data_IF_079062329959
#
_entry.id   IF_079062329959
#
_cell.length_a   1.000
_cell.length_b   1.000
_cell.length_c   1.000
_cell.angle_alpha   90.00
_cell.angle_beta   90.00
_cell.angle_gamma   90.00
#
_symmetry.space_group_name_H-M   'P 1'
#
loop_
_entity.id
_entity.type
_entity.pdbx_description
1 polymer ?
#
# COMPACT_ATOMS: atom_id res chain seq x y z
N UNK A 1 24.62 2.27 -20.35
CA UNK A 1 23.55 1.89 -19.63
C UNK A 1 22.29 1.00 -20.18
N UNK A 2 21.81 0.16 -19.99
CA UNK A 2 20.70 -0.96 -20.58
C UNK A 2 19.57 -0.24 -19.61
N UNK A 3 18.30 -0.30 -20.98
CA UNK A 3 17.15 0.04 -20.43
C UNK A 3 17.36 -1.08 -19.01
N UNK A 4 16.86 -1.25 -17.76
CA UNK A 4 16.16 -2.47 -17.25
C UNK A 4 14.43 -2.72 -18.15
N UNK A 5 14.51 -3.93 -18.28
CA UNK A 5 13.32 -4.51 -18.70
C UNK A 5 12.27 -4.42 -17.71
N UNK A 6 10.74 -3.99 -18.67
CA UNK A 6 9.69 -4.02 -17.58
C UNK A 6 9.74 -4.88 -16.90
N UNK A 7 9.71 -6.11 -17.07
CA UNK A 7 9.61 -7.52 -16.36
C UNK A 7 10.28 -7.25 -15.26
N UNK A 8 11.31 -6.92 -15.17
CA UNK A 8 12.35 -6.50 -14.27
C UNK A 8 11.94 -5.95 -13.01
N UNK A 9 11.54 -4.60 -13.35
CA UNK A 9 10.70 -3.91 -12.35
C UNK A 9 9.57 -4.49 -11.53
N UNK A 10 8.64 -5.76 -12.37
CA UNK A 10 7.56 -6.14 -11.94
C UNK A 10 7.67 -6.92 -10.93
N UNK A 11 9.11 -7.99 -10.81
CA UNK A 11 9.30 -8.99 -10.04
C UNK A 11 10.02 -8.20 -8.59
N UNK A 12 10.10 -7.35 -9.09
CA UNK A 12 10.82 -6.26 -7.21
C UNK A 12 9.28 -5.79 -6.69
N UNK A 13 8.71 -5.35 -7.26
CA UNK A 13 7.50 -4.35 -7.03
C UNK A 13 6.66 -5.62 -6.40
N UNK A 14 6.44 -6.77 -6.78
CA UNK A 14 5.23 -7.60 -7.03
C UNK A 14 5.54 -8.42 -5.85
N UNK A 15 7.38 -8.65 -5.82
CA UNK A 15 7.67 -9.62 -4.72
C UNK A 15 8.22 -9.15 -3.53
N UNK A 16 8.90 -7.98 -3.64
CA UNK A 16 9.61 -7.48 -2.87
C UNK A 16 9.16 -6.07 -2.64
N UNK A 17 8.53 -5.48 -3.27
CA UNK A 17 8.05 -3.75 -2.40
C UNK A 17 8.90 -3.22 -2.89
N UNK A 18 9.98 -3.64 -3.44
CA UNK A 18 11.16 -2.96 -3.93
C UNK A 18 10.73 -1.60 -4.91
N UNK A 19 10.60 -0.75 -5.80
CA UNK A 19 10.97 0.20 -6.67
C UNK A 19 12.02 0.30 -7.61
N UNK A 20 13.14 -0.25 -8.11
CA UNK A 20 13.92 0.10 -8.97
C UNK A 20 13.75 1.70 -9.00
N UNK A 21 14.81 2.49 -7.95
CA UNK A 21 15.34 3.94 -7.93
C UNK A 21 15.49 4.03 -9.62
N UNK A 22 14.80 4.74 -10.66
CA UNK A 22 15.12 5.83 -11.70
C UNK A 22 14.54 7.07 -11.66
N UNK A 23 15.43 8.40 -12.05
CA UNK A 23 15.63 9.59 -12.01
C UNK A 23 14.23 10.16 -12.94
N UNK A 24 13.88 8.70 -13.46
CA UNK A 24 12.97 8.90 -14.50
C UNK A 24 11.41 9.00 -14.15
N UNK A 25 11.39 7.71 -12.84
CA UNK A 25 9.99 7.11 -12.49
C UNK A 25 9.07 8.63 -12.37
N UNK A 26 8.02 8.46 -12.98
CA UNK A 26 6.99 9.65 -12.86
C UNK A 26 5.54 9.09 -12.30
N UNK A 27 4.86 9.57 -11.89
CA UNK A 27 3.12 9.38 -11.58
C UNK A 27 2.61 8.29 -13.07
N UNK A 28 3.22 9.09 -13.66
CA UNK A 28 2.29 8.30 -15.32
C UNK A 28 2.88 6.76 -15.62
N UNK A 29 4.51 6.85 -15.22
CA UNK A 29 5.09 5.59 -15.15
C UNK A 29 4.43 4.35 -14.51
N UNK A 30 4.48 4.93 -13.08
CA UNK A 30 4.25 4.45 -12.03
C UNK A 30 2.20 3.98 -12.51
N UNK A 31 1.60 4.88 -12.70
CA UNK A 31 -0.03 4.58 -12.86
C UNK A 31 -0.12 3.49 -14.08
N UNK A 32 1.02 3.38 -15.25
CA UNK A 32 0.94 2.23 -16.11
C UNK A 32 1.14 1.18 -15.67
N UNK A 33 2.10 1.26 -14.83
CA UNK A 33 2.34 -0.43 -14.06
C UNK A 33 1.58 -0.70 -13.30
N UNK A 34 0.81 0.28 -12.44
CA UNK A 34 -0.38 -0.45 -11.65
C UNK A 34 -1.44 -0.70 -12.23
N UNK A 35 -2.08 -0.15 -13.66
CA UNK A 35 -2.87 -0.56 -14.44
C UNK A 35 -2.33 -1.74 -14.91
N UNK A 36 -1.28 -2.10 -15.20
CA UNK A 36 -0.88 -3.33 -16.26
C UNK A 36 -0.88 -4.47 -15.16
N UNK A 37 -1.31 -4.41 -13.82
CA UNK A 37 -1.28 -5.03 -12.96
C UNK A 37 -3.00 -5.42 -13.13
N UNK A 38 -3.69 -5.94 -13.97
CA UNK A 38 -4.75 -6.14 -14.89
C UNK A 38 -5.55 -7.38 -13.92
N UNK A 39 -4.55 -8.49 -13.74
CA UNK A 39 -4.97 -9.66 -13.32
C UNK A 39 -4.24 -10.08 -12.47
N UNK A 40 -4.48 -10.61 -10.99
CA UNK A 40 -3.79 -10.95 -10.12
C UNK A 40 -4.66 -12.78 -9.65
N UNK A 41 -3.80 -14.18 -9.97
CA UNK A 41 -4.55 -14.92 -9.12
C UNK A 41 -4.92 -14.68 -8.06
N UNK A 42 -5.45 -15.43 -7.01
CA UNK A 42 -5.56 -15.71 -5.59
C UNK A 42 -4.35 -16.21 -4.81
N UNK A 43 -3.50 -17.16 -5.64
CA UNK A 43 -1.95 -17.27 -4.72
C UNK A 43 -1.25 -16.17 -5.01
N UNK A 44 -1.22 -15.05 -5.92
CA UNK A 44 -0.68 -13.97 -6.14
C UNK A 44 -0.36 -13.22 -5.33
N UNK A 45 -2.14 -13.02 -4.92
CA UNK A 45 -2.66 -11.85 -4.51
C UNK A 45 -2.57 -12.39 -2.86
N UNK A 46 -2.66 -13.68 -2.13
CA UNK A 46 -1.92 -14.46 -1.01
C UNK A 46 -0.61 -13.89 -0.75
N UNK A 47 0.35 -14.36 -1.76
CA UNK A 47 1.66 -14.06 -2.02
C UNK A 47 1.98 -12.48 -1.66
N UNK A 48 1.66 -11.68 -2.35
CA UNK A 48 1.65 -10.46 -2.40
C UNK A 48 1.10 -9.72 -0.74
N UNK A 49 -0.01 -9.87 -0.32
CA UNK A 49 -0.04 -9.71 1.38
C UNK A 49 1.07 -10.21 2.23
N UNK A 50 1.15 -11.62 2.33
CA UNK A 50 2.32 -12.34 2.79
C UNK A 50 3.47 -11.33 2.74
N UNK A 51 3.92 -10.67 1.32
CA UNK A 51 5.28 -9.95 1.44
C UNK A 51 5.11 -8.79 2.05
N UNK A 52 3.61 -8.19 2.00
CA UNK A 52 3.77 -6.82 2.83
C UNK A 52 3.53 -7.02 4.22
N UNK A 53 3.01 -8.11 4.37
CA UNK A 53 2.97 -8.55 6.08
C UNK A 53 4.08 -9.35 7.22
N UNK A 54 4.76 -9.76 6.14
CA UNK A 54 6.62 -9.87 6.58
C UNK A 54 7.68 -8.84 6.12
N UNK A 55 7.22 -7.68 6.09
CA UNK A 55 8.17 -6.30 5.77
C UNK A 55 7.98 -5.61 7.16
N UNK A 56 8.69 -5.17 7.27
CA UNK A 56 9.04 -4.53 9.06
C UNK A 56 7.81 -3.41 9.01
N UNK A 57 7.11 -2.69 7.65
CA UNK A 57 6.43 -1.84 7.34
C UNK A 57 6.00 -1.73 5.80
N UNK A 58 4.42 -1.49 6.05
CA UNK A 58 4.19 -1.59 4.79
C UNK A 58 2.90 -0.46 4.44
N UNK A 59 2.55 -0.18 3.18
CA UNK A 59 1.10 0.05 2.82
C UNK A 59 0.99 -0.12 1.07
N UNK A 60 -0.65 -1.22 1.66
CA UNK A 60 -0.80 -1.47 0.78
C UNK A 60 -1.66 -0.96 0.00
N UNK A 61 -1.99 -0.81 -1.29
CA UNK A 61 -3.33 -0.40 -2.42
C UNK A 61 -4.20 -1.75 -2.55
N UNK A 62 -5.36 -1.29 -2.19
CA UNK A 62 -6.43 -2.84 -2.90
C UNK A 62 -7.11 -1.63 -4.21
N UNK A 63 -7.20 -2.45 -5.04
CA UNK A 63 -7.53 -2.09 -6.40
C UNK A 63 -8.64 -3.22 -6.80
N UNK A 64 -9.45 -3.02 -6.91
CA UNK A 64 -10.61 -3.67 -7.48
C UNK A 64 -11.03 -3.34 -9.50
N UNK A 65 -11.42 -4.05 -10.10
CA UNK A 65 -11.25 -3.33 -11.71
C UNK A 65 -12.88 -2.85 -11.98
N UNK A 66 -13.64 -3.08 -10.85
CA UNK A 66 -15.16 -2.79 -11.20
C UNK A 66 -15.30 -0.92 -10.67
N UNK A 67 -14.29 -1.00 -9.68
CA UNK A 67 -14.83 0.15 -9.08
C UNK A 67 -13.57 1.70 -9.71
N UNK A 68 -14.16 2.46 -10.19
CA UNK A 68 -13.51 3.64 -10.49
C UNK A 68 -12.55 4.29 -9.59
N UNK A 69 -11.64 3.81 -9.90
CA UNK A 69 -10.29 3.96 -8.80
C UNK A 69 -9.45 4.99 -9.30
N UNK A 70 -9.65 5.62 -10.44
CA UNK A 70 -8.90 6.97 -11.03
C UNK A 70 -7.50 7.86 -10.14
N UNK A 71 -8.50 8.23 -9.58
CA UNK A 71 -8.29 9.75 -8.81
C UNK A 71 -7.23 8.74 -7.66
N UNK A 72 -7.78 7.94 -7.00
CA UNK A 72 -6.86 6.56 -6.06
C UNK A 72 -5.53 6.38 -6.14
N UNK A 73 -5.51 6.43 -7.59
CA UNK A 73 -4.32 5.31 -8.15
C UNK A 73 -3.08 6.61 -8.66
N UNK A 74 -3.82 7.52 -9.17
CA UNK A 74 -2.93 8.56 -8.78
C UNK A 74 -2.76 9.45 -7.61
N UNK A 75 -3.19 9.57 -6.83
CA UNK A 75 -2.99 9.76 -5.66
C UNK A 75 -1.77 8.93 -4.72
N UNK A 76 -1.81 7.47 -4.73
CA UNK A 76 -0.76 6.39 -4.60
C UNK A 76 0.15 6.30 -4.96
N UNK A 77 0.26 6.58 -6.57
CA UNK A 77 1.31 6.94 -7.05
C UNK A 77 2.25 8.22 -6.79
N UNK A 78 1.67 9.13 -6.60
CA UNK A 78 2.50 10.54 -5.62
C UNK A 78 3.04 10.38 -4.82
N UNK A 79 1.98 9.66 -3.92
CA UNK A 79 2.93 9.50 -2.80
C UNK A 79 3.73 7.98 -2.67
N UNK A 80 4.04 7.25 -2.98
CA UNK A 80 5.26 6.40 -3.62
C UNK A 80 6.15 7.04 -3.53
N UNK A 81 5.80 7.94 -4.72
CA UNK A 81 7.54 9.20 -5.29
C UNK A 81 7.50 9.79 -3.97
N UNK A 82 6.88 10.77 -3.37
CA UNK A 82 6.96 11.64 -2.49
C UNK A 82 7.65 10.58 -0.97
N UNK A 83 7.14 9.33 -0.44
CA UNK A 83 8.37 9.10 -0.14
C UNK A 83 9.13 8.72 0.17
N UNK A 84 9.60 7.75 -1.68
CA UNK A 84 10.95 7.84 -1.82
C UNK A 84 12.18 8.99 -1.90
N UNK A 85 11.41 9.58 -2.71
CA UNK A 85 12.19 10.91 -2.27
C UNK A 85 12.70 11.54 -1.00
N UNK A 86 11.70 11.45 -0.02
CA UNK A 86 12.15 12.08 0.98
C UNK A 86 12.71 10.86 2.05
N UNK A 87 12.89 9.70 1.84
CA UNK A 87 13.05 8.77 2.88
C UNK A 87 13.98 7.70 2.09
N UNK A 88 14.93 7.75 1.23
CA UNK A 88 16.11 6.62 0.62
C UNK A 88 16.42 5.24 1.16
N UNK A 89 16.39 5.55 2.28
CA UNK A 89 16.70 4.44 3.13
C UNK A 89 15.73 4.15 4.01
N UNK A 90 14.55 4.05 3.30
CA UNK A 90 13.32 3.82 4.55
C UNK A 90 13.17 2.14 4.13
N UNK A 91 12.50 1.34 4.77
CA UNK A 91 12.02 0.13 4.94
C UNK A 91 10.64 0.08 4.64
N UNK A 92 10.05 1.02 4.37
CA UNK A 92 8.74 0.58 4.32
C UNK A 92 8.56 -0.43 2.69
N UNK A 93 7.34 -1.01 2.40
CA UNK A 93 6.96 -1.61 1.15
C UNK A 93 5.67 -0.82 0.39
N UNK A 94 6.13 -0.62 -0.59
CA UNK A 94 4.77 -0.11 -0.97
C UNK A 94 4.02 -1.46 -2.34
N UNK A 95 2.68 -1.36 -2.06
CA UNK A 95 2.25 -2.74 -2.53
C UNK A 95 1.13 -2.17 -3.17
N UNK A 96 0.60 -2.69 -4.88
CA UNK A 96 -0.36 -2.66 -5.23
C UNK A 96 -1.10 -4.25 -5.57
N UNK A 97 -2.19 -4.16 -4.95
CA UNK A 97 -2.78 -5.51 -5.27
C UNK A 97 -3.50 -5.59 -5.56
N UNK A 98 -4.23 -6.20 -6.78
CA UNK A 98 -5.71 -6.52 -7.63
C UNK A 98 -6.43 -6.98 -6.83
N UNK A 99 -7.22 -7.04 -6.08
CA UNK A 99 -8.24 -7.60 -5.54
C UNK A 99 -9.68 -8.51 -6.66
N UNK A 100 -9.29 -7.85 -7.92
CA UNK A 100 -10.64 -8.23 -8.80
C UNK A 100 -10.98 -9.28 -9.01
N UNK A 101 -10.49 -10.41 -8.79
CA UNK A 101 -10.71 -12.18 -8.73
C UNK A 101 -10.58 -12.60 -7.56
N UNK A 102 -10.36 -12.06 -6.27
CA UNK A 102 -10.55 -12.77 -5.26
C UNK A 102 -11.91 -12.11 -4.48
N UNK A 103 -13.14 -13.14 -4.20
CA UNK A 103 -14.41 -12.51 -4.01
C UNK A 103 -14.71 -12.79 -2.56
N UNK A 104 -13.25 -13.44 -1.86
CA UNK A 104 -13.60 -13.71 -0.22
C UNK A 104 -14.14 -12.88 0.53
N UNK A 105 -14.25 -11.40 0.61
CA UNK A 105 -13.91 -10.55 1.43
C UNK A 105 -12.88 -9.68 1.82
N UNK A 106 -11.55 -9.89 0.77
CA UNK A 106 -10.31 -9.80 0.87
C UNK A 106 -9.54 -10.23 1.85
N UNK A 107 -9.98 -11.46 2.05
CA UNK A 107 -9.46 -13.01 2.99
C UNK A 107 -8.12 -12.62 3.41
N UNK A 108 -6.93 -12.50 2.59
CA UNK A 108 -5.66 -12.27 2.41
C UNK A 108 -5.48 -11.33 3.54
N UNK A 109 -6.12 -10.00 3.34
CA UNK A 109 -5.98 -8.85 4.19
C UNK A 109 -6.41 -8.80 5.42
N UNK A 110 -7.72 -9.43 5.38
CA UNK A 110 -8.58 -9.71 6.66
C UNK A 110 -8.82 -10.71 7.40
N UNK A 111 -7.58 -11.26 7.09
CA UNK A 111 -6.94 -12.76 7.82
C UNK A 111 -6.02 -12.40 8.87
N UNK A 112 -5.45 -11.36 8.12
CA UNK A 112 -3.54 -10.16 9.17
C UNK A 112 -4.50 -9.96 10.96
N UNK A 113 -3.51 -10.28 11.58
CA UNK A 113 -3.41 -9.42 13.07
C UNK A 113 -3.88 -7.99 12.63
N UNK A 114 -5.17 -7.07 13.69
CA UNK A 114 -5.18 -5.88 14.09
C UNK A 114 -6.16 -5.57 12.68
N UNK A 115 -6.55 -6.49 11.51
CA UNK A 115 -8.41 -6.21 11.15
C UNK A 115 -8.83 -5.79 11.44
N UNK A 116 -10.04 -5.05 11.74
CA UNK A 116 -11.02 -4.45 12.39
C UNK A 116 -12.13 -5.62 11.92
N UNK A 117 -12.38 -6.06 13.17
CA UNK A 117 -13.72 -6.55 13.63
C UNK A 117 -15.05 -5.99 13.39
N UNK A 118 -15.84 -6.64 12.64
CA UNK A 118 -16.98 -6.21 12.37
C UNK A 118 -18.21 -5.49 13.45
N UNK A 119 -17.80 -6.14 14.47
CA UNK A 119 -18.77 -5.67 15.64
C UNK A 119 -18.51 -4.31 16.39
N UNK A 120 -17.14 -4.09 16.17
CA UNK A 120 -16.42 -3.08 16.99
C UNK A 120 -17.17 -1.07 17.36
N UNK A 121 -17.67 -1.54 15.66
CA UNK A 121 -18.31 -0.30 15.40
C UNK A 121 -17.32 1.54 15.11
N UNK A 122 -15.87 1.00 14.93
CA UNK A 122 -15.12 1.83 15.31
C UNK A 122 -14.19 1.94 13.96
N UNK A 123 -14.47 0.83 12.84
CA UNK A 123 -13.56 1.03 11.50
C UNK A 123 -14.99 0.89 11.12
N UNK A 124 -15.94 1.53 9.85
CA UNK A 124 -16.35 1.71 8.79
C UNK A 124 -15.61 0.54 7.90
N UNK A 125 -15.44 -0.78 8.16
CA UNK A 125 -14.67 -1.60 7.41
C UNK A 125 -15.23 -3.15 6.52
N UNK A 126 -15.79 -1.94 5.33
CA UNK A 126 -15.67 -2.64 4.39
C UNK A 126 -14.29 -1.99 3.26
N UNK A 127 -13.80 -2.72 3.17
CA UNK A 127 -13.33 -2.19 2.24
C UNK A 127 -14.21 -1.52 0.82
N UNK A 128 -14.53 -0.86 1.26
CA UNK A 128 -15.63 -0.56 0.49
C UNK A 128 -15.85 -0.50 -1.62
N UNK A 129 -14.10 -0.91 -1.68
CA UNK A 129 -13.68 -0.75 -2.96
C UNK A 129 -13.78 0.63 -3.86
N UNK A 130 -12.92 1.73 -2.73
CA UNK A 130 -13.24 2.98 -3.27
C UNK A 130 -11.18 2.96 -2.69
N UNK A 131 -10.91 2.05 -3.24
CA UNK A 131 -9.03 2.38 -3.46
C UNK A 131 -8.48 2.91 -2.03
N UNK A 132 -8.85 2.04 -1.28
CA UNK A 132 -8.52 1.93 0.49
C UNK A 132 -6.85 2.07 0.24
N UNK A 133 -6.04 2.48 1.21
CA UNK A 133 -4.91 2.05 1.60
C UNK A 133 -4.92 1.45 3.18
N UNK A 134 -4.37 0.49 3.10
CA UNK A 134 -3.99 -0.64 4.48
C UNK A 134 -2.31 -0.32 5.08
N UNK A 135 -2.09 0.41 5.86
CA UNK A 135 -1.32 0.54 6.66
C UNK A 135 -0.92 -1.00 7.54
N UNK A 136 0.38 -2.01 7.36
CA UNK A 136 1.15 -2.70 8.09
C UNK A 136 2.15 -2.01 8.82
N UNK A 137 2.42 -2.64 10.21
CA UNK A 137 3.74 -2.45 10.61
C UNK A 137 3.97 -3.61 11.79
N UNK A 138 4.90 -4.42 11.36
CA UNK A 138 5.42 -5.82 11.97
C UNK A 138 4.39 -7.04 11.25
N UNK A 139 3.47 -7.23 10.53
CA UNK A 139 2.55 -7.82 10.17
C UNK A 139 1.02 -8.09 10.71
N UNK A 140 1.00 -6.41 11.32
CA UNK A 140 -0.34 -6.10 12.07
C UNK A 140 -1.04 -5.04 10.77
N UNK A 141 -2.50 -5.34 10.81
CA UNK A 141 -2.80 -3.88 10.49
C UNK A 141 -3.06 -2.96 11.57
N UNK A 142 -2.82 -1.80 10.73
CA UNK A 142 -2.70 -0.55 11.76
C UNK A 142 -3.64 0.65 11.80
N UNK A 143 -4.02 0.46 10.33
CA UNK A 143 -4.66 1.23 10.16
C UNK A 143 -5.16 1.31 8.36
N UNK A 144 -6.71 1.72 7.94
CA UNK A 144 -7.12 1.78 6.78
C UNK A 144 -8.26 2.72 6.02
N UNK A 145 -7.81 2.94 5.56
CA UNK A 145 -8.16 4.83 5.00
C UNK A 145 -8.02 5.02 3.55
N UNK A 146 -9.32 5.54 2.96
CA UNK A 146 -9.09 5.74 1.46
C UNK A 146 -8.21 6.64 1.39
N UNK A 147 -7.12 6.40 0.04
CA UNK A 147 -6.31 7.96 -0.25
C UNK A 147 -7.05 8.75 -0.58
N UNK A 148 -8.31 9.31 -1.23
CA UNK A 148 -8.77 10.78 -1.10
C UNK A 148 -9.27 11.17 0.20
N UNK A 149 -9.28 10.95 1.09
CA UNK A 149 -9.31 11.07 2.59
C UNK A 149 -8.36 12.09 2.66
N UNK A 150 -7.22 12.18 1.82
CA UNK A 150 -6.38 13.22 2.18
C UNK A 150 -6.02 14.44 0.86
N UNK A 151 -5.50 15.36 1.10
CA UNK A 151 -5.96 16.42 0.46
C UNK A 151 -4.84 16.38 -1.10
N UNK A 152 -4.13 16.10 -0.37
CA UNK A 152 -2.09 15.53 -1.33
C UNK A 152 -1.71 14.67 -0.96
N UNK A 153 -0.54 14.38 -1.52
CA UNK A 153 1.07 13.12 -0.95
C UNK A 153 1.71 13.73 -0.01
N UNK A 154 1.65 15.08 0.43
CA UNK A 154 2.51 15.38 1.38
C UNK A 154 1.68 14.94 3.11
N UNK A 155 0.51 15.31 2.79
CA UNK A 155 -0.34 14.47 3.48
C UNK A 155 -0.35 13.57 4.31
N UNK A 156 -0.41 12.29 2.76
CA UNK A 156 -0.19 11.01 3.41
C UNK A 156 1.20 10.44 3.57
N UNK A 157 2.26 11.54 3.07
CA UNK A 157 3.50 11.15 3.36
C UNK A 157 3.71 11.10 5.11
N UNK A 158 3.27 12.58 6.23
CA UNK A 158 2.77 13.16 7.13
C UNK A 158 2.49 12.07 8.22
N UNK A 159 0.87 11.53 7.59
CA UNK A 159 0.65 10.22 8.17
C UNK A 159 0.75 9.26 8.38
N UNK A 160 1.59 8.87 7.06
CA UNK A 160 2.20 7.45 7.47
C UNK A 160 3.69 7.34 8.20
N UNK A 161 4.19 8.74 8.17
CA UNK A 161 5.03 8.66 9.71
C UNK A 161 4.55 8.38 10.87
N UNK A 162 3.53 9.14 11.12
CA UNK A 162 2.61 9.51 12.20
C UNK A 162 1.97 7.87 12.72
N UNK A 163 1.66 7.20 11.67
CA UNK A 163 1.05 5.73 11.83
C UNK A 163 2.04 4.37 12.08
N UNK A 164 3.12 4.77 11.02
CA UNK A 164 3.85 3.78 10.86
C UNK A 164 5.30 3.77 11.97
N UNK A 165 5.34 4.71 12.60
CA UNK A 165 6.65 5.56 13.01
C UNK A 165 7.73 5.11 12.75
N UNK A 166 8.09 6.47 11.42
CA UNK A 166 9.45 6.19 11.03
C UNK A 166 10.58 6.09 12.21
N UNK A 167 10.99 5.61 12.70
CA UNK A 167 11.96 6.18 13.72
C UNK A 167 12.87 6.97 13.59
N UNK A 168 13.35 8.21 13.99
CA UNK A 168 14.20 8.41 14.51
C UNK A 168 14.83 7.53 15.87
N UNK A 169 15.85 6.47 15.54
CA UNK A 169 16.45 5.96 16.76
C UNK A 169 15.73 4.76 17.51
N UNK A 170 15.54 3.84 17.04
CA UNK A 170 14.86 2.39 18.14
C UNK A 170 14.08 2.08 18.89
N UNK A 171 13.09 2.67 19.14
CA UNK A 171 11.85 2.04 19.56
C UNK A 171 10.56 2.48 18.39
N UNK A 172 9.54 1.60 18.66
CA UNK A 172 8.74 1.30 17.66
C UNK A 172 7.58 2.27 18.87
N UNK A 173 7.26 3.01 18.24
CA UNK A 173 5.96 3.81 18.79
C UNK A 173 4.57 3.64 17.80
N UNK A 174 4.16 2.86 18.08
CA UNK A 174 2.60 2.38 17.80
C UNK A 174 1.86 3.76 18.26
N UNK A 175 1.17 4.77 17.67
CA UNK A 175 0.29 5.49 17.75
C UNK A 175 -0.84 5.19 18.40
N UNK A 176 -1.04 4.26 19.63
CA UNK A 176 -2.11 4.11 20.34
C UNK A 176 -2.89 5.34 20.98
N UNK A 177 -3.81 5.57 19.86
CA UNK A 177 -4.92 6.28 20.17
C UNK A 177 -4.79 8.09 19.83
N UNK A 178 -4.89 8.38 19.07
CA UNK A 178 -5.68 10.06 18.93
C UNK A 178 -7.20 9.58 18.22
N UNK A 179 -7.54 9.74 18.77
CA UNK A 179 -9.40 9.92 18.00
C UNK A 179 -9.74 11.44 17.00
N UNK A 180 -9.36 11.10 15.53
CA UNK A 180 -9.70 12.50 15.13
C UNK A 180 -10.59 12.14 14.63
#
# INVERSE_FOLDING_TARGET
>A
MKPLSLLTVLCCLMACGCMPRNDRTSVEVLRQFFEATHRMSESEVEMAVQNAAQSPNAVVFVYVPWAPMRPQIDRFAEFTLAWQSDHENSSIGFHFINFGEVCDDYRPLSSLPGWPIRDEGRYVGQLGGWGELVWIANGRVVHIQTALDFSDASELVAFTRAVIGVEKHGEALVATGRQW
#
